data_IF_625852246084
#
_entry.id   IF_625852246084
#
_cell.length_a   1.000
_cell.length_b   1.000
_cell.length_c   1.000
_cell.angle_alpha   90.00
_cell.angle_beta   90.00
_cell.angle_gamma   90.00
#
_symmetry.space_group_name_H-M   'P 1'
#
loop_
_entity.id
_entity.type
_entity.pdbx_description
1 polymer ?
#
# COMPACT_ATOMS: atom_id res chain seq x y z
N UNK A 1 10.51 -45.54 71.86
CA UNK A 1 10.39 -44.46 71.64
C UNK A 1 11.55 -43.46 70.33
N UNK A 2 11.29 -42.65 69.79
CA UNK A 2 9.93 -41.62 69.82
C UNK A 2 9.84 -40.74 68.30
N UNK A 3 8.62 -40.39 68.34
CA UNK A 3 8.44 -39.72 67.43
C UNK A 3 8.87 -38.32 66.87
N UNK A 4 9.55 -38.16 66.01
CA UNK A 4 9.20 -36.58 65.54
C UNK A 4 8.61 -35.89 64.11
N UNK A 5 8.06 -35.40 63.81
CA UNK A 5 7.57 -35.33 62.90
C UNK A 5 7.95 -34.32 62.12
N UNK A 6 8.64 -33.99 61.05
CA UNK A 6 9.40 -33.23 60.34
C UNK A 6 8.28 -32.57 58.98
N UNK A 7 7.46 -31.80 58.85
CA UNK A 7 7.05 -31.06 57.81
C UNK A 7 7.80 -30.59 56.86
N UNK A 8 7.49 -31.20 55.88
CA UNK A 8 8.28 -30.99 54.52
C UNK A 8 7.54 -29.52 53.75
N UNK A 9 8.15 -28.60 54.26
CA UNK A 9 8.00 -27.59 53.35
C UNK A 9 7.87 -27.54 51.61
N UNK A 10 6.46 -27.75 51.12
CA UNK A 10 6.30 -27.34 49.87
C UNK A 10 6.83 -25.85 49.30
N UNK A 11 7.81 -25.88 49.52
CA UNK A 11 8.34 -24.98 48.08
C UNK A 11 8.06 -24.96 46.99
N UNK A 12 6.44 -24.69 46.37
CA UNK A 12 6.16 -24.54 44.78
C UNK A 12 7.25 -23.38 44.30
N UNK A 13 8.46 -24.24 43.70
CA UNK A 13 8.95 -23.26 42.53
C UNK A 13 7.78 -22.71 41.54
N UNK A 14 8.00 -21.48 42.25
CA UNK A 14 7.28 -20.54 40.97
C UNK A 14 8.12 -20.56 39.77
N UNK A 15 8.33 -21.54 38.82
CA UNK A 15 8.84 -21.45 37.82
C UNK A 15 8.84 -19.67 36.95
N UNK A 16 9.62 -18.75 37.05
CA UNK A 16 9.25 -17.80 36.12
C UNK A 16 9.55 -18.15 35.03
N UNK A 17 8.20 -17.94 34.18
CA UNK A 17 7.89 -17.70 32.83
C UNK A 17 8.67 -16.83 32.40
N UNK A 18 9.95 -17.17 32.18
CA UNK A 18 11.09 -16.00 31.12
C UNK A 18 10.40 -15.47 29.87
N UNK A 19 9.93 -14.46 29.91
CA UNK A 19 8.90 -13.67 28.55
C UNK A 19 9.53 -14.41 27.36
N UNK A 20 9.79 -15.01 26.57
CA UNK A 20 10.65 -15.19 25.67
C UNK A 20 10.45 -14.48 24.38
N UNK A 21 11.39 -13.22 24.81
CA UNK A 21 11.57 -11.84 23.68
C UNK A 21 12.18 -12.77 22.49
N UNK A 22 11.64 -12.68 21.17
CA UNK A 22 11.76 -13.16 19.92
C UNK A 22 13.48 -12.76 20.18
N UNK A 23 14.59 -13.56 19.82
CA UNK A 23 15.91 -13.42 19.26
C UNK A 23 16.18 -12.65 18.09
N UNK A 24 16.86 -12.01 17.78
CA UNK A 24 17.21 -11.23 16.68
C UNK A 24 17.62 -12.11 15.27
N UNK A 25 18.01 -13.19 15.60
CA UNK A 25 18.04 -14.61 14.82
C UNK A 25 16.27 -14.88 14.68
N UNK A 26 15.85 -15.35 15.81
CA UNK A 26 14.52 -15.71 15.41
C UNK A 26 13.61 -14.78 14.60
N UNK A 27 13.84 -13.51 14.73
CA UNK A 27 13.26 -12.69 13.86
C UNK A 27 13.72 -12.61 12.26
N UNK A 28 14.64 -12.77 12.40
CA UNK A 28 15.79 -12.66 10.98
C UNK A 28 14.97 -14.04 10.04
N UNK A 29 14.82 -15.28 11.01
CA UNK A 29 14.20 -16.65 10.43
C UNK A 29 12.76 -16.31 10.01
N UNK A 30 11.64 -15.73 10.70
CA UNK A 30 10.53 -15.41 10.42
C UNK A 30 10.42 -14.39 9.36
N UNK A 31 11.34 -13.91 8.69
CA UNK A 31 11.35 -13.07 7.75
C UNK A 31 11.72 -13.74 6.63
N UNK A 32 12.95 -14.79 6.79
CA UNK A 32 13.66 -15.30 5.96
C UNK A 32 12.58 -16.40 5.43
N UNK A 33 11.58 -16.95 6.28
CA UNK A 33 10.45 -17.84 5.90
C UNK A 33 9.38 -17.91 5.21
N UNK A 34 8.75 -15.99 4.88
CA UNK A 34 8.31 -16.30 4.11
C UNK A 34 8.52 -14.92 2.79
N UNK A 35 9.81 -14.99 2.98
CA UNK A 35 10.76 -14.47 1.68
C UNK A 35 10.51 -15.35 0.82
N UNK A 36 10.77 -17.11 1.34
CA UNK A 36 10.95 -18.15 0.72
C UNK A 36 9.66 -18.85 -0.07
N UNK A 37 8.35 -17.65 0.81
CA UNK A 37 6.95 -18.60 -0.10
C UNK A 37 6.99 -17.49 -1.38
N UNK A 38 6.92 -17.94 -2.47
CA UNK A 38 6.71 -17.06 -3.65
C UNK A 38 5.35 -16.80 -4.24
N UNK A 39 5.26 -15.19 -3.89
CA UNK A 39 3.84 -15.06 -3.88
C UNK A 39 3.71 -14.09 -5.14
N UNK A 40 4.61 -14.05 -6.17
CA UNK A 40 4.67 -13.53 -7.08
C UNK A 40 3.03 -13.17 -8.07
N UNK A 41 2.09 -12.24 -7.86
CA UNK A 41 0.87 -12.42 -7.80
C UNK A 41 -0.16 -13.34 -7.96
N UNK A 42 0.22 -14.40 -6.46
CA UNK A 42 -0.75 -15.19 -6.61
C UNK A 42 -0.19 -16.14 -5.17
N UNK A 43 -0.59 -16.92 -4.82
CA UNK A 43 -0.17 -18.08 -4.04
C UNK A 43 -0.49 -17.08 -2.28
N UNK A 44 -0.61 -16.73 -2.07
CA UNK A 44 -0.85 -15.65 -0.96
C UNK A 44 -1.44 -16.55 0.04
N UNK A 45 -2.16 -17.60 -0.02
CA UNK A 45 -2.56 -18.51 0.59
C UNK A 45 -1.91 -19.46 1.44
N UNK A 46 -0.41 -19.47 1.05
CA UNK A 46 1.01 -19.99 2.01
C UNK A 46 1.14 -19.29 2.45
N UNK A 47 1.24 -18.14 2.62
CA UNK A 47 1.56 -17.20 3.40
C UNK A 47 0.62 -17.03 4.36
N UNK A 48 -0.70 -17.22 4.11
CA UNK A 48 -1.72 -17.28 5.40
C UNK A 48 -1.83 -18.36 5.97
N UNK A 49 -1.38 -19.48 5.46
CA UNK A 49 -1.02 -20.67 6.05
C UNK A 49 -0.25 -20.45 7.37
N UNK A 50 0.93 -20.14 6.84
CA UNK A 50 2.19 -20.33 7.74
C UNK A 50 2.05 -19.21 8.62
N UNK A 51 1.51 -17.83 8.37
CA UNK A 51 0.81 -16.87 9.51
C UNK A 51 0.04 -17.34 10.31
N UNK A 52 -1.23 -18.21 10.11
CA UNK A 52 -2.15 -18.25 10.82
C UNK A 52 -1.04 -19.76 11.84
N UNK A 53 0.16 -20.34 11.78
CA UNK A 53 0.30 -21.32 12.17
C UNK A 53 1.00 -20.62 13.23
N UNK A 54 1.84 -19.89 12.52
CA UNK A 54 2.97 -18.99 13.52
C UNK A 54 1.94 -18.17 14.68
N UNK A 55 1.20 -17.40 14.36
CA UNK A 55 -0.03 -16.55 15.57
C UNK A 55 -0.19 -17.79 16.51
N UNK A 56 -0.57 -19.19 15.64
CA UNK A 56 -1.10 -19.81 16.77
C UNK A 56 -0.19 -20.95 17.72
N UNK A 57 1.09 -20.44 17.80
CA UNK A 57 2.31 -20.38 18.44
C UNK A 57 2.41 -19.45 20.29
N UNK A 58 1.59 -18.65 19.33
CA UNK A 58 1.26 -17.19 20.55
C UNK A 58 0.35 -17.15 20.80
N UNK A 59 -1.06 -17.62 20.93
CA UNK A 59 -1.91 -18.31 21.58
C UNK A 59 -2.75 -16.70 20.50
N UNK A 60 -2.38 -16.18 19.53
CA UNK A 60 -3.55 -15.23 18.69
C UNK A 60 -4.15 -16.17 17.51
N UNK A 61 -5.65 -16.08 18.36
CA UNK A 61 -6.51 -16.88 16.48
C UNK A 61 -6.31 -15.65 15.51
N UNK A 62 -6.37 -16.58 14.39
CA UNK A 62 -6.59 -16.03 13.19
C UNK A 62 -7.75 -16.84 12.05
N UNK A 63 -8.08 -16.02 11.18
CA UNK A 63 -8.83 -16.22 9.99
C UNK A 63 -8.53 -16.32 8.46
N UNK A 64 -8.38 -17.16 8.12
CA UNK A 64 -7.67 -16.58 6.50
C UNK A 64 -9.61 -16.64 5.77
N UNK A 65 -9.22 -15.47 4.92
CA UNK A 65 -10.51 -14.91 3.88
C UNK A 65 -10.15 -15.10 2.70
N UNK A 66 -10.37 -16.17 2.12
CA UNK A 66 -10.10 -16.93 0.88
C UNK A 66 -10.77 -15.24 -0.24
N UNK A 67 -10.06 -15.64 -1.40
CA UNK A 67 -10.43 -14.52 -2.51
C UNK A 67 -10.47 -15.34 -3.44
N UNK A 68 -9.62 -16.77 -3.34
CA UNK A 68 -9.87 -17.64 -4.38
C UNK A 68 -9.72 -18.94 -3.83
N UNK A 69 -8.88 -20.05 -4.46
CA UNK A 69 -8.33 -21.23 -4.59
C UNK A 69 -7.09 -21.44 -4.18
N UNK A 70 -6.39 -20.24 -4.80
CA UNK A 70 -4.78 -19.76 -4.35
C UNK A 70 -4.48 -18.54 -3.67
N UNK A 71 -5.44 -17.44 -3.37
CA UNK A 71 -5.29 -16.33 -2.97
C UNK A 71 -6.02 -16.11 -1.95
N UNK A 72 -5.67 -15.48 -0.61
CA UNK A 72 -6.32 -14.95 0.44
C UNK A 72 -5.81 -13.84 1.31
N UNK A 73 -6.66 -13.60 2.53
CA UNK A 73 -6.06 -12.34 3.32
C UNK A 73 -5.90 -13.42 4.64
N UNK A 74 -5.44 -12.52 5.73
CA UNK A 74 -5.28 -13.17 6.87
C UNK A 74 -5.80 -12.31 7.92
N UNK A 75 -6.77 -12.10 9.02
CA UNK A 75 -7.00 -11.71 9.80
C UNK A 75 -6.74 -12.24 11.27
N UNK A 76 -6.34 -11.23 11.95
CA UNK A 76 -5.75 -11.67 13.33
C UNK A 76 -5.95 -10.78 14.36
N UNK A 77 -6.37 -10.79 15.67
CA UNK A 77 -6.45 -9.72 16.51
C UNK A 77 -6.20 -9.95 18.03
N UNK A 78 -5.32 -9.29 18.55
CA UNK A 78 -4.78 -9.20 19.99
C UNK A 78 -5.50 -7.92 20.99
N UNK A 79 -5.87 -8.21 21.79
CA UNK A 79 -6.65 -7.32 22.70
C UNK A 79 -8.40 -7.00 22.83
N UNK A 80 -8.59 -5.97 23.24
CA UNK A 80 -10.28 -6.17 23.09
C UNK A 80 -11.31 -4.79 23.16
N UNK A 81 -12.05 -4.65 22.66
CA UNK A 81 -12.48 -3.58 22.89
C UNK A 81 -12.34 -2.02 21.85
N UNK A 82 -12.70 -1.12 21.98
CA UNK A 82 -12.36 0.35 21.45
C UNK A 82 -11.14 1.07 22.11
N UNK A 83 -10.06 2.04 21.43
CA UNK A 83 -10.28 1.94 20.04
C UNK A 83 -9.53 0.54 19.48
N UNK A 84 -9.71 0.57 17.66
CA UNK A 84 -9.30 -0.63 16.95
C UNK A 84 -8.52 0.11 16.24
N UNK A 85 -6.89 -0.34 16.26
CA UNK A 85 -5.93 -0.12 15.52
C UNK A 85 -6.07 -1.37 14.29
N UNK A 86 -6.39 -0.86 13.25
CA UNK A 86 -5.68 -1.86 11.88
C UNK A 86 -4.15 -1.48 11.57
N UNK A 87 -3.85 -2.72 11.40
CA UNK A 87 -2.52 -3.10 11.08
C UNK A 87 -2.60 -3.60 9.29
N UNK A 88 -1.79 -2.95 8.63
CA UNK A 88 -2.02 -3.82 7.06
C UNK A 88 -0.68 -3.95 6.02
N UNK A 89 -0.24 -5.38 5.55
CA UNK A 89 0.68 -5.14 4.64
C UNK A 89 0.02 -6.04 3.74
N UNK A 90 0.13 -6.47 2.82
CA UNK A 90 0.56 -7.03 1.76
C UNK A 90 1.29 -8.27 1.72
N UNK A 91 1.10 -9.61 1.08
CA UNK A 91 1.43 -10.85 0.85
C UNK A 91 2.16 -11.21 -0.10
N UNK A 92 1.75 -10.58 -1.36
CA UNK A 92 2.22 -10.47 -2.76
C UNK A 92 3.48 -9.85 -2.89
N UNK A 93 3.91 -10.21 -4.15
CA UNK A 93 5.31 -9.69 -4.77
C UNK A 93 5.06 -9.27 -5.66
N UNK A 94 5.60 -8.48 -6.71
CA UNK A 94 5.69 -8.25 -8.50
C UNK A 94 7.20 -9.45 -8.89
N UNK A 95 7.12 -9.85 -10.19
CA UNK A 95 7.42 -11.16 -10.47
C UNK A 95 9.00 -10.41 -10.39
N UNK A 96 10.14 -11.66 -9.65
CA UNK A 96 11.16 -11.01 -9.62
C UNK A 96 11.85 -11.22 -11.75
N UNK A 97 11.84 -11.10 -12.33
CA UNK A 97 12.42 -11.37 -13.63
C UNK A 97 13.15 -12.16 -13.96
N UNK A 98 14.78 -11.99 -14.66
CA UNK A 98 15.08 -13.12 -14.99
C UNK A 98 16.07 -13.47 -13.39
N UNK A 99 16.10 -14.56 -12.82
CA UNK A 99 16.69 -14.97 -11.81
C UNK A 99 18.56 -15.30 -11.86
N UNK A 100 19.15 -14.86 -13.16
CA UNK A 100 20.60 -14.80 -13.59
C UNK A 100 20.79 -13.43 -13.30
N UNK A 101 20.06 -12.28 -13.15
CA UNK A 101 20.50 -10.74 -12.91
C UNK A 101 20.42 -10.32 -11.40
N UNK A 102 20.03 -11.53 -10.61
CA UNK A 102 20.09 -11.56 -9.26
C UNK A 102 21.59 -11.90 -9.06
N UNK A 103 22.87 -10.95 -7.94
CA UNK A 103 23.41 -11.19 -6.92
C UNK A 103 23.15 -12.38 -5.99
N UNK A 104 22.23 -12.79 -5.23
CA UNK A 104 21.66 -13.71 -4.35
C UNK A 104 20.09 -13.96 -5.27
N UNK A 105 19.88 -15.06 -4.65
CA UNK A 105 18.37 -15.99 -5.10
C UNK A 105 17.39 -15.15 -4.20
N UNK A 106 16.46 -14.77 -5.31
CA UNK A 106 15.16 -13.85 -4.94
C UNK A 106 14.65 -14.25 -3.89
N UNK A 107 14.25 -15.88 -3.79
CA UNK A 107 13.38 -16.36 -2.65
C UNK A 107 14.19 -17.07 -1.69
N UNK A 108 15.37 -16.41 -1.03
CA UNK A 108 16.37 -16.89 -0.09
C UNK A 108 16.93 -16.22 0.68
N UNK A 109 16.46 -15.51 1.42
CA UNK A 109 17.26 -14.20 2.19
C UNK A 109 18.28 -14.99 2.56
N UNK A 110 19.10 -13.82 2.05
CA UNK A 110 20.72 -13.94 2.24
C UNK A 110 21.13 -12.44 3.11
N UNK A 111 21.57 -12.84 4.55
CA UNK A 111 22.28 -11.68 5.11
C UNK A 111 23.73 -11.76 4.58
N UNK A 112 23.75 -10.56 4.47
CA UNK A 112 25.19 -9.87 3.84
C UNK A 112 25.36 -8.51 4.08
N UNK A 113 26.47 -8.06 4.71
CA UNK A 113 26.88 -6.87 5.15
C UNK A 113 25.65 -5.71 5.60
N UNK A 114 25.07 -6.36 6.52
CA UNK A 114 24.17 -5.44 7.04
C UNK A 114 23.02 -5.34 6.71
N UNK A 115 22.69 -5.78 5.14
CA UNK A 115 21.52 -6.19 4.51
C UNK A 115 21.03 -7.38 3.99
N UNK A 116 19.73 -7.59 4.36
CA UNK A 116 19.09 -8.52 3.72
C UNK A 116 18.18 -8.84 2.76
N UNK A 117 18.72 -9.43 1.85
CA UNK A 117 18.25 -9.61 0.67
C UNK A 117 17.10 -10.17 0.08
N UNK A 118 16.34 -9.91 -0.45
CA UNK A 118 15.62 -11.23 -1.11
C UNK A 118 14.15 -10.09 -1.77
N UNK A 119 13.43 -10.45 -2.82
CA UNK A 119 12.09 -10.05 -3.24
C UNK A 119 11.16 -10.43 -2.32
N UNK A 120 10.10 -9.10 -1.90
CA UNK A 120 9.79 -8.56 -0.84
C UNK A 120 9.97 -8.57 0.14
N UNK A 121 11.70 -7.85 0.64
CA UNK A 121 12.11 -7.88 1.75
C UNK A 121 12.06 -6.42 1.87
N UNK A 122 11.96 -5.62 1.05
CA UNK A 122 11.55 -3.88 1.12
C UNK A 122 10.47 -4.23 1.01
N UNK A 123 9.57 -4.85 -0.17
CA UNK A 123 8.07 -4.57 -0.57
C UNK A 123 7.09 -5.90 -0.79
N UNK A 124 6.41 -6.02 0.28
CA UNK A 124 6.36 -5.18 1.39
C UNK A 124 6.47 -6.62 3.17
N UNK A 125 7.21 -7.55 3.01
CA UNK A 125 6.65 -8.84 3.33
C UNK A 125 7.73 -8.46 4.66
N UNK A 126 9.09 -7.15 4.70
CA UNK A 126 9.82 -7.08 5.81
C UNK A 126 8.49 -6.06 6.93
N UNK A 127 7.94 -5.51 6.06
CA UNK A 127 7.29 -4.27 6.90
C UNK A 127 6.22 -5.32 7.56
N UNK A 128 5.17 -6.35 6.74
CA UNK A 128 4.51 -7.00 6.88
C UNK A 128 4.80 -8.26 8.38
N UNK A 129 6.01 -8.66 8.14
CA UNK A 129 6.42 -9.76 9.37
C UNK A 129 7.19 -8.88 10.70
N UNK A 130 7.48 -7.60 10.45
CA UNK A 130 7.88 -6.33 11.41
C UNK A 130 6.69 -6.38 12.23
N UNK A 131 5.41 -6.33 12.16
CA UNK A 131 4.02 -5.83 12.41
C UNK A 131 3.60 -7.22 13.02
N UNK A 132 3.71 -8.18 12.31
CA UNK A 132 3.11 -9.30 13.20
C UNK A 132 4.03 -9.86 14.02
N UNK A 133 5.67 -9.54 14.16
CA UNK A 133 6.34 -9.72 15.84
C UNK A 133 6.07 -9.17 16.68
N UNK A 134 5.70 -7.62 16.12
CA UNK A 134 5.33 -6.51 17.00
C UNK A 134 4.06 -6.82 18.00
N UNK A 135 3.19 -7.75 17.26
CA UNK A 135 1.58 -7.88 17.42
C UNK A 135 2.13 -9.26 18.17
N UNK A 136 3.16 -10.06 18.25
CA UNK A 136 3.22 -11.75 19.62
C UNK A 136 3.86 -11.14 20.52
N UNK A 137 5.14 -9.95 20.38
CA UNK A 137 5.76 -9.66 21.64
C UNK A 137 4.72 -8.78 22.51
N UNK A 138 4.24 -7.87 21.49
CA UNK A 138 2.80 -7.28 22.67
C UNK A 138 1.70 -7.73 23.14
N UNK A 139 1.42 -9.44 22.55
CA UNK A 139 0.46 -10.39 23.70
C UNK A 139 1.58 -11.13 24.33
N UNK A 140 2.43 -11.71 24.13
CA UNK A 140 3.01 -12.01 25.15
C UNK A 140 3.45 -11.19 26.35
N UNK A 141 3.92 -10.30 26.22
CA UNK A 141 4.53 -9.34 27.37
C UNK A 141 3.05 -8.89 27.98
N UNK A 142 1.94 -9.40 27.71
CA UNK A 142 0.63 -8.57 27.89
C UNK A 142 0.43 -7.06 28.15
N UNK A 143 0.98 -6.46 27.53
CA UNK A 143 1.50 -5.15 26.98
C UNK A 143 0.21 -4.16 26.72
N UNK A 144 -0.84 -4.69 26.30
CA UNK A 144 -1.86 -3.73 26.08
C UNK A 144 -2.72 -4.11 27.07
N UNK A 145 -3.21 -2.53 27.50
CA UNK A 145 -4.13 -2.19 28.89
C UNK A 145 -5.40 -1.81 27.81
N UNK A 146 -5.79 -1.40 26.50
CA UNK A 146 -7.08 -1.43 26.51
C UNK A 146 -7.24 -1.41 24.42
N UNK A 147 -7.89 -1.41 24.06
CA UNK A 147 -8.33 -1.28 22.50
C UNK A 147 -7.80 -2.74 21.94
N UNK A 148 -7.95 -2.78 20.67
CA UNK A 148 -7.60 -4.22 19.47
C UNK A 148 -6.52 -3.74 18.42
N UNK A 149 -5.60 -4.32 18.35
CA UNK A 149 -4.93 -4.13 17.17
C UNK A 149 -5.06 -5.39 16.53
N UNK A 150 -5.23 -4.95 14.95
CA UNK A 150 -6.27 -5.69 14.20
C UNK A 150 -5.05 -5.84 12.75
N UNK A 151 -4.41 -7.21 12.77
CA UNK A 151 -3.74 -7.34 11.18
C UNK A 151 -4.50 -8.07 10.16
N UNK A 152 -4.22 -7.10 9.47
CA UNK A 152 -4.79 -7.07 7.81
C UNK A 152 -3.78 -7.32 6.77
N UNK A 153 -3.49 -9.05 7.01
CA UNK A 153 -2.94 -9.96 5.68
C UNK A 153 -2.91 -9.54 4.76
N UNK A 154 -2.75 -8.91 3.29
CA UNK A 154 -3.44 -9.05 2.18
C UNK A 154 -3.00 -9.65 1.07
N UNK A 155 -4.00 -9.68 0.12
CA UNK A 155 -3.59 -10.52 -1.27
C UNK A 155 -3.89 -9.70 -2.46
N UNK A 156 -3.16 -9.30 -3.22
CA UNK A 156 -3.10 -8.76 -4.49
C UNK A 156 -2.88 -7.23 -4.46
N UNK A 157 -2.15 -6.43 -3.81
CA UNK A 157 -2.13 -5.42 -3.56
C UNK A 157 -1.43 -4.92 -5.31
N UNK A 158 -0.46 -5.20 -5.70
CA UNK A 158 0.48 -5.46 -6.90
C UNK A 158 0.03 -5.04 -8.04
N UNK A 159 -1.56 -5.32 -8.03
CA UNK A 159 -2.85 -6.33 -9.04
C UNK A 159 -3.98 -4.72 -9.19
N UNK A 160 -4.67 -5.27 -8.31
CA UNK A 160 -6.08 -5.29 -8.34
C UNK A 160 -6.25 -4.71 -6.86
N UNK A 161 -5.53 -4.60 -5.68
CA UNK A 161 -6.11 -4.88 -4.58
C UNK A 161 -7.45 -5.81 -4.30
N UNK A 162 -7.69 -6.51 -4.95
CA UNK A 162 -8.70 -7.41 -4.41
C UNK A 162 -9.23 -8.40 -2.99
N UNK A 163 -8.33 -8.37 -2.47
CA UNK A 163 -7.92 -8.65 -1.38
C UNK A 163 -8.39 -7.64 0.06
N UNK A 164 -7.74 -6.53 -0.28
CA UNK A 164 -8.27 -4.92 0.56
C UNK A 164 -9.47 -4.87 0.00
N UNK A 165 -10.09 -4.78 -0.85
CA UNK A 165 -11.75 -4.80 -1.23
C UNK A 165 -12.17 -5.93 -0.46
N UNK A 166 -11.96 -6.82 -0.94
CA UNK A 166 -13.24 -7.99 0.06
C UNK A 166 -13.12 -7.91 1.94
N UNK A 167 -11.71 -7.68 1.97
CA UNK A 167 -11.71 -7.59 4.09
C UNK A 167 -12.87 -5.92 4.23
N UNK A 168 -12.76 -5.10 3.44
CA UNK A 168 -13.75 -3.71 3.41
C UNK A 168 -15.21 -4.17 3.18
N UNK A 169 -15.38 -5.43 1.91
CA UNK A 169 -16.44 -4.85 1.94
C UNK A 169 -17.65 -6.43 2.86
N UNK A 170 -16.48 -7.25 3.58
CA UNK A 170 -16.73 -7.78 4.53
C UNK A 170 -16.85 -7.35 5.94
N UNK A 171 -16.85 -5.54 6.22
CA UNK A 171 -16.72 -5.16 7.53
C UNK A 171 -15.66 -4.93 8.19
N UNK A 172 -14.64 -5.68 8.00
CA UNK A 172 -13.42 -5.77 8.72
C UNK A 172 -12.73 -4.31 9.05
N UNK A 173 -13.32 -2.74 8.29
CA UNK A 173 -12.92 -1.65 8.43
C UNK A 173 -13.92 -1.05 9.43
N UNK A 174 -15.25 -1.10 9.48
CA UNK A 174 -16.57 -0.55 10.23
C UNK A 174 -15.96 -0.14 11.42
N UNK A 175 -15.43 -1.00 12.12
CA UNK A 175 -14.81 -0.25 14.07
C UNK A 175 -13.80 0.33 14.08
N UNK A 176 -12.40 0.47 12.73
CA UNK A 176 -11.48 1.15 12.99
C UNK A 176 -11.57 2.52 13.32
N UNK A 177 -10.28 2.61 14.28
CA UNK A 177 -10.29 3.91 14.35
C UNK A 177 -9.04 4.65 13.92
N UNK A 178 -7.99 3.94 13.58
CA UNK A 178 -6.87 4.24 13.07
C UNK A 178 -6.65 3.09 12.14
N UNK A 179 -5.63 3.00 10.72
CA UNK A 179 -5.00 2.49 10.07
C UNK A 179 -3.66 2.83 9.33
N UNK A 180 -2.70 2.06 9.75
CA UNK A 180 -1.08 1.84 9.39
C UNK A 180 -0.79 0.33 8.37
N UNK A 181 -0.39 1.21 7.48
CA UNK A 181 -0.15 0.27 6.49
C UNK A 181 1.73 0.84 6.08
N UNK A 182 2.18 -0.66 6.30
CA UNK A 182 3.69 -0.89 6.65
C UNK A 182 4.40 -1.42 5.36
N UNK A 183 3.89 -0.11 4.45
CA UNK A 183 4.83 -0.06 3.27
C UNK A 183 5.94 0.58 3.42
N UNK A 184 7.00 0.41 2.59
CA UNK A 184 8.01 0.65 3.02
C UNK A 184 8.33 2.17 2.45
N UNK A 185 8.89 3.07 3.69
CA UNK A 185 8.82 4.54 3.51
C UNK A 185 9.98 5.61 3.76
N UNK A 186 11.16 4.87 3.73
CA UNK A 186 12.78 5.28 3.88
C UNK A 186 12.58 6.50 5.24
N UNK A 187 11.85 6.27 6.17
CA UNK A 187 11.42 7.03 7.39
C UNK A 187 10.90 8.10 7.31
N UNK A 188 10.09 8.25 6.46
CA UNK A 188 8.58 9.42 5.67
C UNK A 188 7.42 8.43 6.61
N UNK A 189 6.77 9.42 6.97
CA UNK A 189 5.81 9.14 8.29
C UNK A 189 4.49 10.09 6.88
N UNK A 190 3.55 8.92 6.19
CA UNK A 190 2.63 9.10 5.20
C UNK A 190 0.96 9.50 5.76
N UNK A 191 0.48 10.84 5.70
CA UNK A 191 -0.38 11.08 6.14
C UNK A 191 -1.88 11.23 5.32
N UNK A 192 -1.27 10.72 4.06
CA UNK A 192 -2.30 10.93 2.59
C UNK A 192 -1.39 10.36 1.55
N UNK A 193 -2.13 9.46 0.57
CA UNK A 193 -1.68 8.78 -0.75
C UNK A 193 -2.28 9.97 -1.85
N UNK A 194 -2.21 9.79 -3.05
CA UNK A 194 -2.88 10.06 -4.14
C UNK A 194 -3.61 8.63 -4.83
N UNK A 195 -4.61 8.99 -5.26
CA UNK A 195 -5.11 7.76 -6.11
C UNK A 195 -4.31 7.56 -7.11
N UNK A 196 -4.87 6.61 -7.82
CA UNK A 196 -4.84 5.94 -9.54
C UNK A 196 -5.58 6.06 -10.20
N UNK A 197 -5.73 5.94 -11.55
CA UNK A 197 -7.15 5.55 -12.70
C UNK A 197 -6.40 5.62 -13.59
N UNK A 198 -6.76 3.93 -14.58
CA UNK A 198 -6.24 4.12 -16.07
C UNK A 198 -7.52 4.23 -16.54
N UNK A 199 -7.55 5.04 -17.75
CA UNK A 199 -8.68 5.12 -18.69
C UNK A 199 -8.85 5.09 -19.86
N UNK A 200 -9.46 4.15 -20.42
CA UNK A 200 -9.04 4.05 -22.17
C UNK A 200 -10.06 4.07 -22.72
N UNK A 201 -9.69 5.73 -23.43
CA UNK A 201 -11.03 6.04 -24.25
C UNK A 201 -10.63 5.37 -26.13
N UNK A 202 -11.80 5.20 -26.46
CA UNK A 202 -12.06 4.63 -27.68
C UNK A 202 -13.05 5.22 -28.87
N UNK A 203 -12.17 5.95 -29.22
CA UNK A 203 -13.30 6.09 -30.85
C UNK A 203 -13.54 5.07 -31.73
N UNK A 204 -14.49 5.53 -32.25
CA UNK A 204 -15.54 4.12 -33.32
C UNK A 204 -16.08 5.16 -34.40
N UNK A 205 -15.20 4.88 -35.71
CA UNK A 205 -15.88 5.57 -36.93
C UNK A 205 -16.30 4.82 -37.98
N UNK A 206 -16.20 4.87 -39.22
CA UNK A 206 -16.81 4.03 -40.67
C UNK A 206 -15.41 4.35 -41.43
N UNK A 207 -15.02 3.20 -41.79
CA UNK A 207 -13.84 2.92 -42.59
C UNK A 207 -14.35 3.23 -44.36
N UNK A 208 -13.74 3.89 -44.93
CA UNK A 208 -13.95 4.55 -46.39
C UNK A 208 -12.62 4.40 -47.43
N UNK A 209 -12.46 4.08 -48.69
CA UNK A 209 -11.25 5.03 -49.13
C UNK A 209 -11.00 5.99 -49.13
N UNK A 210 -9.96 5.97 -49.05
CA UNK A 210 -9.33 7.48 -48.79
C UNK A 210 -9.74 8.46 -49.64
N UNK A 211 -9.58 8.40 -50.70
CA UNK A 211 -10.16 9.47 -51.84
C UNK A 211 -11.91 9.49 -51.71
N UNK A 212 -12.67 9.07 -50.74
CA UNK A 212 -13.99 9.23 -50.63
C UNK A 212 -14.03 9.61 -49.32
N UNK A 213 -13.52 10.24 -48.74
CA UNK A 213 -13.48 10.59 -47.03
C UNK A 213 -14.90 11.11 -46.84
N UNK A 214 -15.46 11.26 -47.19
CA UNK A 214 -16.54 11.69 -46.95
C UNK A 214 -17.87 10.68 -46.28
N UNK A 215 -17.62 9.24 -46.78
CA UNK A 215 -18.35 7.85 -47.29
C UNK A 215 -17.68 7.59 -45.61
N UNK A 216 -17.18 8.00 -45.23
CA UNK A 216 -16.10 7.70 -43.69
C UNK A 216 -16.59 8.33 -42.65
N UNK A 217 -16.15 7.99 -41.69
CA UNK A 217 -16.08 8.72 -40.32
C UNK A 217 -14.95 8.65 -39.38
N UNK A 218 -13.56 9.22 -39.94
CA UNK A 218 -12.87 9.00 -39.12
C UNK A 218 -12.21 8.67 -37.62
N UNK A 219 -12.23 7.72 -37.38
CA UNK A 219 -11.93 8.16 -36.01
C UNK A 219 -10.59 8.49 -35.14
N UNK A 220 -9.88 8.51 -36.27
CA UNK A 220 -8.40 9.51 -35.66
C UNK A 220 -8.76 10.64 -35.34
N UNK A 221 -9.48 11.56 -36.17
CA UNK A 221 -9.95 13.11 -36.16
C UNK A 221 -10.64 13.34 -34.96
N UNK A 222 -11.64 12.19 -34.47
CA UNK A 222 -13.00 12.25 -33.60
C UNK A 222 -11.91 12.07 -32.05
N UNK A 223 -10.72 11.43 -32.09
CA UNK A 223 -10.04 11.20 -30.90
C UNK A 223 -8.89 12.32 -30.54
N UNK A 224 -8.73 12.84 -31.86
CA UNK A 224 -7.78 14.16 -31.37
C UNK A 224 -8.45 14.92 -31.22
N UNK A 225 -9.81 15.61 -31.49
CA UNK A 225 -10.56 16.63 -30.57
C UNK A 225 -10.97 15.75 -29.23
N UNK A 226 -11.33 15.17 -29.02
CA UNK A 226 -11.61 14.51 -28.00
C UNK A 226 -9.87 14.63 -26.89
N UNK A 227 -9.33 14.57 -27.22
CA UNK A 227 -7.54 14.53 -26.21
C UNK A 227 -7.35 16.06 -26.29
N UNK A 228 -7.99 16.89 -27.20
CA UNK A 228 -7.83 18.09 -27.39
C UNK A 228 -8.34 19.07 -26.52
N UNK A 229 -9.49 18.86 -26.04
CA UNK A 229 -10.61 19.37 -25.79
C UNK A 229 -10.21 18.40 -24.11
N UNK A 230 -9.80 17.61 -23.63
CA UNK A 230 -9.37 17.24 -22.32
C UNK A 230 -7.83 17.82 -21.84
N UNK A 231 -7.23 18.54 -23.23
CA UNK A 231 -5.89 19.04 -22.65
C UNK A 231 -6.44 20.39 -21.72
N UNK A 232 -7.95 21.08 -22.63
CA UNK A 232 -8.56 22.02 -22.15
C UNK A 232 -8.82 22.43 -20.76
N UNK A 233 -9.50 21.23 -20.34
CA UNK A 233 -10.17 20.80 -19.15
C UNK A 233 -9.06 20.70 -17.92
N UNK A 234 -8.24 20.14 -18.36
CA UNK A 234 -6.87 19.67 -17.94
C UNK A 234 -6.09 21.07 -17.66
N UNK A 235 -5.96 21.68 -18.20
CA UNK A 235 -5.27 23.17 -18.00
C UNK A 235 -5.97 24.33 -17.12
N UNK A 236 -7.41 24.10 -17.61
CA UNK A 236 -8.46 25.01 -16.63
C UNK A 236 -8.09 24.60 -15.29
N UNK A 237 -8.22 23.16 -14.74
CA UNK A 237 -8.31 22.75 -13.42
C UNK A 237 -7.30 23.49 -12.94
N UNK A 238 -5.52 22.94 -13.68
CA UNK A 238 -4.54 23.25 -12.98
C UNK A 238 -4.23 25.29 -12.98
N UNK A 239 -4.85 25.79 -13.63
CA UNK A 239 -4.87 26.99 -13.57
C UNK A 239 -5.69 27.48 -12.72
N UNK A 240 -7.08 27.69 -11.90
CA UNK A 240 -8.28 27.81 -11.45
C UNK A 240 -7.78 27.24 -10.03
N UNK A 241 -7.09 26.02 -10.04
CA UNK A 241 -6.88 25.48 -8.29
C UNK A 241 -5.98 24.93 -7.70
N UNK A 242 -5.37 25.73 -7.01
CA UNK A 242 -4.28 25.77 -6.30
C UNK A 242 -3.82 25.35 -4.84
N UNK A 243 -5.38 24.89 -4.37
CA UNK A 243 -5.82 24.58 -3.13
C UNK A 243 -5.61 23.22 -2.58
N UNK A 244 -6.27 22.29 -3.37
CA UNK A 244 -6.76 21.19 -3.71
C UNK A 244 -5.11 20.53 -3.55
N UNK A 245 -3.76 20.45 -2.92
CA UNK A 245 -3.13 19.60 -2.88
C UNK A 245 -2.83 18.80 -1.96
N UNK A 246 -2.16 17.62 -1.68
CA UNK A 246 -1.73 17.37 -0.84
C UNK A 246 -0.07 17.57 -0.40
N UNK A 247 0.15 17.81 0.39
CA UNK A 247 1.63 17.73 0.91
C UNK A 247 2.84 17.16 0.53
N UNK A 248 3.39 16.61 -0.72
CA UNK A 248 3.89 15.88 -0.97
C UNK A 248 5.46 16.31 -1.36
N UNK A 249 6.00 17.41 -1.05
CA UNK A 249 7.04 18.54 -0.86
C UNK A 249 8.25 17.64 -0.40
N UNK A 250 8.14 16.96 0.94
CA UNK A 250 8.78 16.83 1.98
C UNK A 250 9.82 15.16 1.44
N UNK A 251 8.92 14.96 1.34
CA UNK A 251 8.79 13.62 0.50
C UNK A 251 10.01 13.29 -0.21
N UNK A 252 9.82 14.32 -1.70
CA UNK A 252 10.33 14.94 -3.05
C UNK A 252 11.63 15.38 -2.33
N UNK A 253 12.00 16.45 -1.75
CA UNK A 253 12.84 16.62 -1.44
C UNK A 253 13.68 15.65 -0.50
N UNK A 254 13.33 15.06 0.10
CA UNK A 254 14.70 13.61 0.97
C UNK A 254 14.94 12.81 -0.35
N UNK A 255 14.06 12.87 -0.64
CA UNK A 255 15.02 11.83 -1.97
C UNK A 255 15.72 12.10 -3.23
N UNK A 256 15.51 13.56 -3.45
CA UNK A 256 15.99 14.10 -4.19
C UNK A 256 17.32 15.08 -3.64
N UNK A 257 17.50 14.91 -2.40
CA UNK A 257 18.69 15.75 -1.55
C UNK A 257 18.42 17.00 -2.05
N UNK A 258 17.64 17.90 -2.48
CA UNK A 258 17.23 19.22 -2.60
C UNK A 258 16.23 19.90 -2.85
N UNK A 259 16.60 21.21 -3.06
CA UNK A 259 14.70 21.89 -2.21
C UNK A 259 14.30 21.71 -3.80
N UNK A 260 13.16 22.00 -3.70
CA UNK A 260 11.77 22.01 -5.36
C UNK A 260 11.44 23.42 -5.10
N UNK A 261 11.25 23.91 -6.91
CA UNK A 261 10.71 25.23 -6.59
C UNK A 261 9.13 25.27 -6.46
N UNK A 262 8.68 26.06 -6.74
CA UNK A 262 6.79 26.07 -6.72
C UNK A 262 6.30 25.64 -7.97
N UNK A 263 6.75 25.67 -9.00
CA UNK A 263 5.63 25.39 -10.03
C UNK A 263 6.22 23.90 -9.98
N UNK A 264 7.57 22.82 -10.09
CA UNK A 264 7.48 21.57 -9.57
C UNK A 264 6.76 20.61 -8.53
N UNK A 265 6.98 21.54 -7.59
CA UNK A 265 5.99 21.17 -6.08
C UNK A 265 4.31 21.03 -6.85
N UNK A 266 3.48 21.62 -7.90
CA UNK A 266 2.32 21.50 -8.12
C UNK A 266 2.43 20.25 -8.71
N UNK A 267 3.35 19.87 -9.29
CA UNK A 267 3.69 18.43 -10.34
C UNK A 267 3.23 17.45 -9.30
N UNK A 268 3.96 17.15 -8.16
CA UNK A 268 4.07 16.53 -7.11
C UNK A 268 2.43 16.31 -6.34
N UNK A 269 2.40 17.69 -5.66
CA UNK A 269 1.21 17.48 -4.67
C UNK A 269 -0.01 17.50 -5.60
N UNK A 270 -0.51 17.88 -6.48
CA UNK A 270 -1.72 18.46 -6.99
C UNK A 270 -2.21 17.14 -8.14
N UNK A 271 -3.39 17.19 -8.84
CA UNK A 271 -3.79 16.59 -9.78
C UNK A 271 -3.14 15.90 -10.66
N UNK A 272 -2.90 15.26 -11.38
CA UNK A 272 -1.82 15.04 -12.48
C UNK A 272 -2.22 13.66 -13.77
N UNK A 273 -3.32 14.72 -15.04
CA UNK A 273 -3.45 13.71 -15.93
C UNK A 273 -2.59 13.56 -17.06
N UNK A 274 -1.62 12.02 -17.59
CA UNK A 274 -1.20 12.09 -18.48
C UNK A 274 -1.89 11.52 -19.71
N UNK A 275 -2.16 11.63 -20.74
CA UNK A 275 -2.31 10.58 -22.15
C UNK A 275 -0.75 10.00 -22.67
N UNK A 276 -1.04 8.68 -22.50
CA UNK A 276 0.64 8.35 -22.27
C UNK A 276 0.61 7.29 -23.44
N UNK A 277 -0.80 6.79 -24.16
CA UNK A 277 -1.02 5.65 -25.13
C UNK A 277 -2.09 6.45 -26.09
N UNK A 278 -1.42 6.63 -27.36
CA UNK A 278 -2.32 7.30 -28.44
C UNK A 278 -2.19 6.40 -30.34
N UNK A 279 -3.33 5.70 -30.30
CA UNK A 279 -3.09 4.66 -31.57
C UNK A 279 -3.91 4.75 -32.49
N UNK A 280 -4.08 4.89 -33.83
CA UNK A 280 -4.84 4.56 -34.77
C UNK A 280 -4.51 4.74 -35.92
N UNK A 281 -5.70 4.35 -37.16
CA UNK A 281 -5.86 3.83 -38.44
C UNK A 281 -4.63 2.77 -38.63
N UNK A 282 -4.66 1.35 -39.85
CA UNK A 282 -3.53 0.79 -39.89
C UNK A 282 -3.09 1.32 -41.15
N UNK A 283 -3.19 1.80 -42.16
CA UNK A 283 -2.89 1.97 -43.46
C UNK A 283 -3.34 3.08 -44.26
N UNK A 284 -2.75 4.03 -44.78
CA UNK A 284 -2.51 5.49 -45.61
C UNK A 284 -4.04 5.15 -46.22
N UNK A 285 -4.27 4.44 -47.17
CA UNK A 285 -5.30 4.50 -47.95
C UNK A 285 -6.90 3.94 -47.32
N UNK A 286 -7.03 4.25 -46.41
CA UNK A 286 -7.79 3.63 -45.71
C UNK A 286 -8.93 4.77 -44.58
N UNK A 287 -9.89 5.44 -44.33
CA UNK A 287 -10.26 6.18 -43.38
C UNK A 287 -10.32 5.32 -42.69
N UNK A 288 -9.60 5.44 -41.03
CA UNK A 288 -10.02 4.82 -40.09
C UNK A 288 -10.82 4.41 -39.52
N UNK A 289 -11.38 3.63 -39.15
CA UNK A 289 -12.53 3.37 -38.40
C UNK A 289 -12.41 3.01 -36.49
N UNK A 290 -11.32 2.92 -36.25
CA UNK A 290 -10.88 2.62 -34.49
C UNK A 290 -9.49 3.41 -34.34
N UNK A 291 -9.91 4.09 -33.37
CA UNK A 291 -8.35 4.98 -32.65
C UNK A 291 -8.78 4.97 -30.95
N UNK A 292 -7.45 4.82 -30.45
CA UNK A 292 -7.95 4.44 -28.74
C UNK A 292 -6.79 5.51 -28.14
N UNK A 293 -7.46 6.56 -27.06
CA UNK A 293 -6.30 6.80 -25.85
C UNK A 293 -6.00 6.08 -25.17
N UNK A 294 -4.97 6.00 -24.42
CA UNK A 294 -4.63 5.49 -22.69
C UNK A 294 -4.38 6.29 -21.91
N UNK A 295 -4.85 6.96 -20.79
CA UNK A 295 -4.27 7.98 -19.24
C UNK A 295 -4.43 7.57 -18.43
N UNK A 296 -3.11 8.02 -17.62
CA UNK A 296 -2.74 7.55 -16.42
C UNK A 296 -3.47 8.72 -15.51
N UNK A 297 -4.15 8.43 -14.77
CA UNK A 297 -4.58 9.77 -13.85
C UNK A 297 -4.15 9.35 -12.56
N UNK A 298 -3.44 10.20 -11.58
CA UNK A 298 -3.02 10.62 -10.25
C UNK A 298 -4.23 11.69 -9.88
N UNK A 299 -4.91 11.02 -8.50
CA UNK A 299 -6.10 11.59 -8.19
C UNK A 299 -6.03 12.46 -6.45
N UNK A 300 -6.39 13.58 -6.10
CA UNK A 300 -6.17 13.95 -4.73
C UNK A 300 -7.73 14.07 -4.27
N UNK A 301 -7.92 14.37 -2.90
CA UNK A 301 -9.55 14.19 -2.25
C UNK A 301 -10.31 14.88 -3.20
N UNK A 302 -10.29 16.20 -3.61
CA UNK A 302 -11.03 17.08 -4.34
C UNK A 302 -11.38 16.60 -5.76
N UNK A 303 -10.19 15.64 -6.52
CA UNK A 303 -10.34 15.36 -7.82
C UNK A 303 -10.31 13.60 -7.55
N UNK A 304 -11.31 12.76 -7.17
CA UNK A 304 -11.24 11.83 -6.64
C UNK A 304 -11.33 10.98 -8.22
N UNK A 305 -12.21 9.59 -8.07
CA UNK A 305 -12.54 9.12 -9.43
C UNK A 305 -13.77 9.21 -9.85
N UNK A 306 -14.24 9.63 -8.84
CA UNK A 306 -16.05 9.95 -9.60
C UNK A 306 -15.69 11.50 -10.02
N UNK A 307 -14.90 12.21 -9.90
CA UNK A 307 -14.54 13.60 -10.93
C UNK A 307 -13.57 13.15 -12.01
N UNK A 308 -12.72 12.18 -12.07
CA UNK A 308 -12.39 12.20 -13.06
C UNK A 308 -13.30 11.37 -14.17
N UNK A 309 -14.04 10.52 -13.85
CA UNK A 309 -15.33 10.06 -14.37
C UNK A 309 -16.34 10.87 -14.89
N UNK A 310 -17.18 11.59 -14.47
CA UNK A 310 -17.76 12.50 -14.56
C UNK A 310 -17.04 13.77 -16.01
N UNK A 311 -15.90 13.97 -15.49
CA UNK A 311 -15.11 14.84 -16.57
C UNK A 311 -14.80 14.00 -18.05
N UNK A 312 -14.54 12.73 -18.02
CA UNK A 312 -13.98 12.44 -19.37
C UNK A 312 -15.87 12.14 -20.08
N UNK A 313 -16.71 11.63 -19.15
CA UNK A 313 -17.72 11.59 -19.41
C UNK A 313 -18.40 13.14 -19.96
N UNK A 314 -18.15 14.42 -19.67
CA UNK A 314 -18.48 15.50 -19.67
C UNK A 314 -17.84 15.49 -21.29
N UNK A 315 -16.74 15.46 -21.66
CA UNK A 315 -15.96 15.62 -23.04
C UNK A 315 -16.29 14.56 -23.77
N UNK A 316 -16.85 13.34 -23.24
CA UNK A 316 -17.05 12.21 -24.32
C UNK A 316 -18.68 13.46 -25.19
N UNK A 317 -19.37 13.75 -24.33
CA UNK A 317 -20.54 14.49 -24.19
C UNK A 317 -21.10 15.79 -25.55
N UNK A 318 -19.14 16.23 -25.01
CA UNK A 318 -19.31 17.66 -26.02
C UNK A 318 -19.01 16.81 -27.27
N UNK A 319 -17.56 16.14 -27.16
CA UNK A 319 -17.05 15.83 -28.53
C UNK A 319 -17.91 15.06 -29.78
N UNK A 320 -18.52 13.90 -28.82
CA UNK A 320 -19.34 12.98 -29.82
C UNK A 320 -19.71 11.54 -28.81
N UNK A 321 -20.97 11.37 -28.45
CA UNK A 321 -21.20 10.44 -27.80
C UNK A 321 -21.49 9.05 -28.73
N UNK A 322 -22.02 9.23 -29.82
CA UNK A 322 -22.57 8.53 -30.55
C UNK A 322 -20.33 7.84 -31.15
N UNK A 323 -19.76 8.52 -30.99
CA UNK A 323 -18.62 7.95 -31.57
C UNK A 323 -17.03 7.42 -30.65
N UNK A 324 -17.57 7.90 -29.63
CA UNK A 324 -16.89 7.84 -28.09
C UNK A 324 -16.94 7.01 -27.03
N UNK A 325 -16.26 5.96 -26.64
CA UNK A 325 -16.39 5.32 -25.19
C UNK A 325 -15.31 5.13 -24.27
N UNK A 326 -15.49 5.57 -22.96
CA UNK A 326 -14.05 5.31 -22.00
C UNK A 326 -14.61 3.68 -21.27
N UNK A 327 -13.55 3.46 -20.99
CA UNK A 327 -13.50 2.47 -20.02
C UNK A 327 -12.35 2.48 -18.91
N UNK A 328 -12.42 1.92 -18.17
CA UNK A 328 -11.39 2.35 -16.91
C UNK A 328 -11.26 0.70 -16.08
N UNK A 329 -10.29 0.32 -16.52
CA UNK A 329 -9.98 -0.67 -15.85
C UNK A 329 -9.29 -0.33 -14.83
N UNK A 330 -8.82 0.37 -13.78
CA UNK A 330 -8.35 0.39 -12.84
C UNK A 330 -8.50 1.85 -12.28
N UNK A 331 -9.28 1.53 -10.58
CA UNK A 331 -9.44 2.82 -9.97
C UNK A 331 -9.44 2.25 -8.83
N UNK A 332 -8.29 3.68 -7.95
CA UNK A 332 -8.21 3.70 -6.51
C UNK A 332 -8.00 4.64 -6.42
N UNK A 333 -9.26 5.18 -5.03
CA UNK A 333 -9.11 6.64 -4.87
C UNK A 333 -7.81 6.79 -3.91
N UNK A 334 -7.98 8.45 -3.87
CA UNK A 334 -7.00 9.24 -2.54
C UNK A 334 -7.31 8.41 -1.45
N UNK A 335 -6.56 8.87 -0.61
CA UNK A 335 -6.61 8.68 0.84
C UNK A 335 -6.34 9.96 1.55
N UNK A 336 -6.41 10.29 2.55
CA UNK A 336 -6.05 11.49 3.25
C UNK A 336 -6.68 11.49 5.33
N UNK A 337 -5.85 11.64 5.50
CA UNK A 337 -6.47 12.18 7.11
C UNK A 337 -6.04 13.91 7.28
N UNK A 338 -5.87 13.63 8.70
CA UNK A 338 -5.35 15.05 8.85
C UNK A 338 -3.73 14.42 9.19
N UNK A 339 -3.18 15.70 8.69
CA UNK A 339 -1.21 15.42 8.91
C UNK A 339 -0.82 15.61 10.13
N UNK A 340 -1.77 16.05 11.35
CA UNK A 340 -1.04 15.90 12.45
C UNK A 340 -1.95 14.94 13.17
N UNK A 341 -2.30 14.13 12.56
CA UNK A 341 -3.80 12.80 13.61
C UNK A 341 -2.84 12.03 14.39
N UNK A 342 -3.22 11.75 15.72
CA UNK A 342 -3.02 10.86 16.32
C UNK A 342 -1.45 9.86 15.77
N UNK A 343 -2.24 9.18 14.96
CA UNK A 343 -1.18 8.05 14.85
C UNK A 343 0.34 8.99 13.55
N UNK A 344 0.17 9.72 13.24
CA UNK A 344 1.37 10.86 13.02
C UNK A 344 1.83 11.46 13.93
N UNK A 345 1.37 11.83 15.19
CA UNK A 345 2.34 12.68 16.06
C UNK A 345 3.13 11.62 16.74
N UNK A 346 2.52 10.00 16.89
CA UNK A 346 3.09 9.11 17.78
C UNK A 346 4.36 8.92 16.85
N UNK A 347 4.15 8.49 15.83
CA UNK A 347 5.30 8.22 15.08
C UNK A 347 6.25 9.18 15.29
N UNK A 348 6.04 10.36 14.74
CA UNK A 348 7.05 11.45 14.92
C UNK A 348 7.46 11.41 15.79
N UNK A 349 7.02 10.98 17.43
CA UNK A 349 7.24 11.30 18.72
C UNK A 349 8.51 9.83 18.96
N UNK A 350 7.97 9.35 18.65
CA UNK A 350 8.61 7.67 19.08
C UNK A 350 9.69 7.41 17.80
N UNK A 351 9.76 7.52 16.58
CA UNK A 351 10.44 7.14 16.11
C UNK A 351 11.43 7.38 15.83
N UNK A 352 11.98 8.22 15.89
CA UNK A 352 13.47 8.61 16.11
C UNK A 352 14.21 8.21 17.27
N UNK A 353 13.98 7.64 18.57
CA UNK A 353 15.05 6.72 19.24
C UNK A 353 15.16 5.69 18.85
N UNK A 354 14.50 4.89 18.14
CA UNK A 354 15.40 3.75 17.19
C UNK A 354 15.64 3.93 15.87
N UNK A 355 15.50 4.76 14.97
CA UNK A 355 16.16 4.95 13.82
C UNK A 355 16.83 5.92 14.02
N UNK A 356 17.37 6.82 15.08
CA UNK A 356 18.44 7.89 15.41
C UNK A 356 18.06 9.31 14.01
N UNK A 357 17.24 9.01 13.49
CA UNK A 357 17.20 10.26 12.75
C UNK A 357 15.52 10.88 12.87
N UNK A 358 15.21 12.29 12.19
CA UNK A 358 13.85 12.60 12.49
C UNK A 358 13.11 12.31 11.46
N UNK A 359 11.77 12.12 12.21
CA UNK A 359 10.56 11.59 10.64
C UNK A 359 10.44 12.68 9.90
N UNK A 360 10.01 12.61 8.70
CA UNK A 360 9.54 13.98 8.20
C UNK A 360 8.42 13.14 7.76
N UNK A 361 6.88 14.17 7.48
CA UNK A 361 5.72 14.17 7.32
C UNK A 361 5.50 14.60 6.13
N UNK A 362 4.70 13.66 5.42
CA UNK A 362 4.43 13.90 3.91
C UNK A 362 3.39 13.18 3.22
N UNK A 363 2.51 13.76 2.35
CA UNK A 363 1.63 12.52 0.89
C UNK A 363 2.91 11.73 0.48
N UNK A 364 2.43 10.51 0.10
CA UNK A 364 2.54 9.83 -0.52
C UNK A 364 1.97 10.10 -2.43
N UNK A 365 2.68 10.09 -3.17
CA UNK A 365 2.77 10.08 -4.78
C UNK A 365 2.14 9.09 -5.28
N UNK A 366 2.51 7.75 -4.66
CA UNK A 366 2.21 6.33 -5.06
C UNK A 366 0.36 5.91 -4.86
N UNK A 367 0.12 4.91 -4.46
CA UNK A 367 -1.16 3.96 -4.18
C UNK A 367 -0.97 2.91 -3.40
N UNK A 368 -2.11 2.97 -2.39
CA UNK A 368 -1.74 1.20 -1.32
C UNK A 368 -2.77 0.83 -1.41
N UNK A 369 -3.00 -0.14 -0.24
CA UNK A 369 -4.39 -1.07 -0.29
C UNK A 369 -5.39 -0.02 0.60
N UNK A 370 -5.11 1.22 1.41
CA UNK A 370 -5.71 2.03 1.51
C UNK A 370 -7.24 2.43 1.24
N UNK A 371 -6.37 2.66 -0.32
CA UNK A 371 -7.66 2.90 -1.32
C UNK A 371 -8.73 2.14 -1.00
N UNK A 372 -8.92 0.85 -0.90
CA UNK A 372 -9.88 -0.05 -1.46
C UNK A 372 -10.30 -0.19 0.81
N UNK A 373 -9.35 0.26 1.18
CA UNK A 373 -10.04 0.11 2.87
C UNK A 373 -10.80 1.10 3.16
N UNK A 374 -10.16 2.19 2.37
CA UNK A 374 -11.12 3.34 3.22
C UNK A 374 -11.56 4.88 2.37
N UNK A 375 -11.48 3.93 1.00
CA UNK A 375 -12.09 4.96 0.19
C UNK A 375 -11.31 6.16 0.04
N UNK A 376 -12.16 7.29 -0.07
CA UNK A 376 -11.80 8.88 0.44
C UNK A 376 -11.83 9.29 1.66
N UNK A 377 -11.37 8.37 2.86
CA UNK A 377 -11.67 8.16 4.19
C UNK A 377 -12.80 9.15 4.82
N UNK A 378 -13.75 9.19 4.30
CA UNK A 378 -15.25 10.02 5.13
C UNK A 378 -15.64 9.59 6.18
N UNK A 379 -14.70 8.92 6.84
CA UNK A 379 -14.95 8.43 8.43
C UNK A 379 -14.16 8.85 9.10
N UNK A 380 -13.11 9.63 8.62
CA UNK A 380 -11.95 10.31 9.37
C UNK A 380 -11.00 9.35 10.15
N UNK A 381 -10.96 8.33 9.79
CA UNK A 381 -9.64 7.01 10.33
C UNK A 381 -8.34 8.18 10.02
N UNK A 382 -7.88 7.66 11.53
CA UNK A 382 -6.15 8.12 11.86
C UNK A 382 -5.68 7.51 10.80
N UNK A 383 -5.06 8.12 9.72
CA UNK A 383 -4.29 6.86 8.89
C UNK A 383 -2.62 7.11 8.57
N UNK A 384 -2.23 6.31 8.49
CA UNK A 384 -0.60 6.48 8.18
C UNK A 384 -0.05 5.40 7.12
N UNK A 385 1.16 5.27 6.29
CA UNK A 385 1.77 4.78 5.52
C UNK A 385 3.10 4.89 6.51
N UNK A 386 3.62 3.61 7.49
CA UNK A 386 4.82 3.93 7.58
C UNK A 386 5.40 2.63 8.05
N UNK A 387 6.45 2.34 7.67
CA UNK A 387 6.99 1.04 7.28
C UNK A 387 8.57 0.62 6.75
N UNK A 388 9.31 0.08 7.13
CA UNK A 388 10.69 0.10 7.18
C UNK A 388 11.11 -0.63 5.83
N UNK A 389 12.19 -0.17 4.97
CA UNK A 389 12.43 -0.23 3.78
C UNK A 389 13.06 1.19 2.87
N UNK A 390 13.44 1.14 2.08
CA UNK A 390 13.83 2.05 1.18
C UNK A 390 12.87 2.01 0.11
N UNK A 391 12.15 2.87 0.01
CA UNK A 391 11.21 2.77 -1.36
C UNK A 391 11.54 2.82 -2.49
N UNK A 392 12.82 2.95 -2.71
CA UNK A 392 13.39 2.82 -4.12
C UNK A 392 13.99 1.71 -4.50
N UNK A 393 14.05 0.53 -3.45
CA UNK A 393 14.37 -0.54 -3.62
C UNK A 393 13.42 -1.41 -3.88
N UNK A 394 12.05 -1.03 -3.97
CA UNK A 394 10.80 -1.88 -4.05
C UNK A 394 11.15 -2.37 -6.08
N UNK A 395 10.76 -3.24 -6.34
CA UNK A 395 10.46 -3.81 -7.41
C UNK A 395 11.63 -3.92 -8.22
N UNK A 396 12.67 -3.36 -7.51
CA UNK A 396 14.33 -3.94 -8.09
C UNK A 396 14.70 -4.97 -7.85
N UNK A 397 15.92 -5.31 -8.98
CA UNK A 397 16.65 -6.42 -8.78
C UNK A 397 17.76 -6.54 -7.76
N UNK A 398 18.20 -7.13 -7.21
CA UNK A 398 18.92 -7.64 -5.41
C UNK A 398 18.12 -6.13 -4.90
N UNK A 399 16.83 -6.66 -4.15
CA UNK A 399 16.01 -5.95 -3.59
C UNK A 399 16.57 -6.56 -2.05
N UNK A 400 16.56 -5.57 -1.20
CA UNK A 400 17.14 -5.83 0.03
C UNK A 400 16.35 -4.93 1.14
N UNK A 401 16.00 -5.49 1.92
CA UNK A 401 15.74 -4.63 3.79
C UNK A 401 17.46 -4.50 4.58
N UNK A 402 17.82 -3.01 4.95
CA UNK A 402 18.63 -3.09 6.20
C UNK A 402 18.15 -3.56 7.27
N UNK A 403 19.07 -4.65 7.78
CA UNK A 403 18.97 -5.36 8.78
C UNK A 403 18.24 -4.83 10.02
N UNK A 404 19.39 -3.21 10.52
CA UNK A 404 19.21 -2.57 11.34
C UNK A 404 17.81 -1.87 11.61
N UNK A 405 17.28 -1.47 10.37
CA UNK A 405 15.78 -0.95 9.79
C UNK A 405 14.97 -1.89 10.54
N UNK A 406 15.17 -3.12 9.76
CA UNK A 406 13.63 -4.39 10.15
C UNK A 406 13.95 -4.36 11.51
N UNK A 407 15.10 -4.40 11.91
CA UNK A 407 14.77 -4.89 13.78
C UNK A 407 14.07 -3.95 14.44
N UNK A 408 15.05 -2.45 14.04
CA UNK A 408 13.89 -1.16 14.51
C UNK A 408 12.98 -0.94 14.83
N UNK A 409 12.61 -1.28 13.22
CA UNK A 409 10.50 -0.89 13.48
C UNK A 409 9.85 -2.28 13.94
N UNK A 410 10.35 -3.13 14.28
CA UNK A 410 9.69 -3.91 15.45
C UNK A 410 9.37 -3.08 16.63
N UNK A 411 10.54 -2.34 17.10
CA UNK A 411 10.33 -2.01 18.21
C UNK A 411 9.43 -0.44 18.47
N UNK A 412 9.43 -0.04 17.05
CA UNK A 412 8.54 1.59 16.80
C UNK A 412 7.39 1.37 16.51
N UNK A 413 6.90 0.25 15.82
CA UNK A 413 5.72 -1.01 16.06
C UNK A 413 4.72 -0.80 17.27
N UNK A 414 5.92 -1.83 18.12
CA UNK A 414 5.50 -1.89 19.87
C UNK A 414 4.83 -0.78 20.10
N UNK A 415 5.81 0.29 20.29
CA UNK A 415 5.18 1.47 21.34
C UNK A 415 4.49 2.51 20.15
N UNK A 416 4.49 2.53 18.94
CA UNK A 416 3.46 3.35 18.37
C UNK A 416 1.72 2.63 18.73
N UNK A 417 1.78 1.73 18.67
CA UNK A 417 0.38 1.02 18.66
C UNK A 417 -0.47 0.97 20.08
N UNK A 418 1.16 0.47 21.27
CA UNK A 418 0.30 0.96 22.53
C UNK A 418 -0.08 2.70 22.99
N UNK A 419 1.22 3.23 22.42
CA UNK A 419 0.61 5.02 22.60
C UNK A 419 -0.45 5.55 22.00
N UNK A 420 -0.89 4.61 20.94
CA UNK A 420 -1.73 5.02 20.00
C UNK A 420 -3.52 4.43 20.72
N UNK A 421 -3.11 3.38 21.13
CA UNK A 421 -4.26 2.69 22.16
C UNK A 421 -4.63 3.06 23.17
N UNK A 422 -3.47 3.81 24.23
CA UNK A 422 -3.35 4.29 25.47
C UNK A 422 -4.20 6.11 25.34
N UNK A 423 -4.60 6.33 24.56
CA UNK A 423 -4.99 7.63 24.47
C UNK A 423 -5.88 8.12 25.11
#
# INVERSE_FOLDING_TARGET
WSSDVCSSDLTKNEEDCEMTVLSEQDKIRLLADIVKIQTENNHEIEVCEYLKDLLSQYDIDSKIVKVNDSRANLVAEIGSGAPVLAISGHMDVVDAGDHDDWTFPPFELTDKDGKLFGRGTTDMKGGLMAMVIAMIELKQSNALKQGTIRLLATSGEETEQYGAQLLADEGYLDDVSGLIIGEPTSNIAYYAHKGSMSCVVTAKGKAAHSSMPHLGTNAVDILVDFVNEMKQEYKNIKEHDKVHELDAVPMIEKHLHRKIGEEESHIYSGFVMLNSVFNGGKQVNSVPHKATAKYNVRTVPEYDSTFVKDLFEKVIRHVGEDYLTVDIPSSHDPVASDRDNPLIQNITRIAPNYVHEDIVVSALIGTTDASSFLGTNENNVDFAVFGPGESIMAHQVDEFIRKDMYLSYIDVYKDVFKAYLEK
#
